data_IF_078777035897
#
_entry.id   IF_078777035897
#
_cell.length_a   1.000
_cell.length_b   1.000
_cell.length_c   1.000
_cell.angle_alpha   90.00
_cell.angle_beta   90.00
_cell.angle_gamma   90.00
#
_symmetry.space_group_name_H-M   'P 1'
#
loop_
_entity.id
_entity.type
_entity.pdbx_description
1 polymer ?
#
# COMPACT_ATOMS: atom_id res chain seq x y z
N UNK A 1 8.12 1.63 26.45
CA UNK A 1 7.72 0.74 25.65
C UNK A 1 6.45 1.86 25.17
N UNK A 2 6.50 2.41 24.33
CA UNK A 2 5.64 3.79 23.74
C UNK A 2 4.12 2.72 22.93
N UNK A 3 4.53 1.94 23.03
CA UNK A 3 3.31 0.89 22.24
C UNK A 3 2.90 -0.30 22.99
N UNK A 4 2.22 -0.71 24.30
CA UNK A 4 2.10 -1.32 25.25
C UNK A 4 1.08 -2.30 24.35
N UNK A 5 1.10 -3.22 24.69
CA UNK A 5 -0.26 -4.53 24.18
C UNK A 5 -1.55 -3.78 24.59
N UNK A 6 -1.85 -3.48 25.38
CA UNK A 6 -2.98 -3.11 25.87
C UNK A 6 -3.65 -2.01 24.74
N UNK A 7 -2.85 -1.04 24.03
CA UNK A 7 -2.34 -0.30 22.99
C UNK A 7 -3.75 -1.04 21.75
N UNK A 8 -2.65 -2.07 21.48
CA UNK A 8 -3.07 -2.77 20.34
C UNK A 8 -4.49 -3.41 20.91
N UNK A 9 -4.94 -4.04 21.79
CA UNK A 9 -6.47 -4.32 22.36
C UNK A 9 -7.48 -3.46 22.32
N UNK A 10 -6.99 -2.32 22.75
CA UNK A 10 -7.93 -0.98 22.96
C UNK A 10 -8.45 -0.84 20.91
N UNK A 11 -7.17 -0.65 20.03
CA UNK A 11 -7.13 -0.13 19.09
C UNK A 11 -8.54 -1.20 17.92
N UNK A 12 -7.74 -2.53 18.35
CA UNK A 12 -8.75 -4.04 18.09
C UNK A 12 -10.32 -3.38 18.37
N UNK A 13 -10.72 -3.70 19.78
CA UNK A 13 -12.12 -3.82 20.67
C UNK A 13 -12.90 -2.64 19.79
N UNK A 14 -12.37 -0.86 19.99
CA UNK A 14 -12.69 0.01 19.28
C UNK A 14 -13.10 0.64 18.03
N UNK A 15 -12.96 -0.82 17.15
CA UNK A 15 -12.89 -0.80 15.72
C UNK A 15 -12.33 0.86 15.04
N UNK A 16 -10.68 1.18 15.79
CA UNK A 16 -10.34 2.24 15.99
C UNK A 16 -10.29 2.86 14.23
N UNK A 17 -10.77 3.97 13.53
CA UNK A 17 -11.25 4.04 12.22
C UNK A 17 -9.78 4.66 11.18
N UNK A 18 -8.63 4.53 11.96
CA UNK A 18 -7.54 4.32 10.90
C UNK A 18 -6.26 3.03 11.34
N UNK A 19 -6.94 2.36 12.73
CA UNK A 19 -6.19 1.10 12.67
C UNK A 19 -4.80 1.44 13.53
N UNK A 20 -4.57 2.65 13.68
CA UNK A 20 -3.46 2.21 14.54
C UNK A 20 -3.53 4.12 15.11
N UNK A 21 -2.46 4.14 16.23
CA UNK A 21 -2.73 5.35 17.18
C UNK A 21 -1.90 6.47 16.41
N UNK A 22 -2.82 7.78 16.34
CA UNK A 22 -2.04 8.95 15.84
C UNK A 22 -0.83 9.45 16.45
N UNK A 23 -0.70 9.51 17.49
CA UNK A 23 0.37 10.20 18.45
C UNK A 23 1.94 9.11 18.27
N UNK A 24 1.38 7.80 18.22
CA UNK A 24 2.42 6.68 18.19
C UNK A 24 3.03 7.02 16.51
N UNK A 25 1.89 7.04 15.39
CA UNK A 25 2.21 7.27 14.06
C UNK A 25 3.57 8.48 14.21
N UNK A 26 3.19 9.94 14.78
CA UNK A 26 3.91 10.88 14.57
C UNK A 26 4.52 10.95 15.26
N UNK A 27 5.54 10.36 16.30
CA UNK A 27 6.89 10.16 17.36
C UNK A 27 7.69 8.96 15.93
N UNK A 28 6.98 8.08 15.30
CA UNK A 28 7.53 7.17 14.38
C UNK A 28 8.35 8.22 13.08
N UNK A 29 7.52 9.11 12.73
CA UNK A 29 7.84 10.05 11.91
C UNK A 29 8.98 10.92 11.89
N UNK A 30 8.41 11.62 13.32
CA UNK A 30 9.70 12.42 13.81
C UNK A 30 10.95 11.91 14.18
N UNK A 31 11.17 10.68 14.37
CA UNK A 31 12.06 9.88 14.08
C UNK A 31 13.02 9.62 13.04
N UNK A 32 12.16 9.55 11.83
CA UNK A 32 12.58 9.21 10.45
C UNK A 32 12.25 8.14 9.93
N UNK A 33 11.35 7.42 10.59
CA UNK A 33 11.28 5.46 9.91
C UNK A 33 10.88 5.50 8.74
N UNK A 34 9.79 6.45 8.66
CA UNK A 34 9.32 6.55 6.98
C UNK A 34 10.00 6.59 6.21
N UNK A 35 11.29 7.82 6.34
CA UNK A 35 12.45 8.41 5.17
C UNK A 35 13.40 6.73 4.93
N UNK A 36 13.17 6.16 5.89
CA UNK A 36 14.91 4.95 6.67
C UNK A 36 15.39 4.14 4.89
N UNK A 37 13.87 3.87 4.46
CA UNK A 37 14.40 2.82 3.01
C UNK A 37 14.47 4.10 1.25
N UNK A 38 14.08 5.09 1.51
CA UNK A 38 13.99 6.03 0.14
C UNK A 38 15.61 6.62 0.11
N UNK A 39 16.00 6.27 -1.22
CA UNK A 39 17.20 7.16 -1.66
C UNK A 39 17.36 8.55 -1.10
N UNK A 40 18.68 9.12 -0.99
CA UNK A 40 18.96 10.66 -1.00
C UNK A 40 18.77 11.78 -1.44
N UNK A 41 18.44 10.95 -2.86
CA UNK A 41 17.70 12.08 -3.96
C UNK A 41 16.27 12.00 -3.80
N UNK A 42 16.02 11.53 -3.56
CA UNK A 42 14.42 11.34 -3.40
C UNK A 42 14.04 11.64 -1.92
N UNK A 43 14.41 12.26 -1.14
CA UNK A 43 14.56 13.14 0.12
C UNK A 43 14.74 12.03 1.16
N UNK A 44 14.90 10.81 0.88
CA UNK A 44 15.05 9.84 2.32
C UNK A 44 16.37 9.95 2.88
N UNK A 45 16.60 8.70 3.92
CA UNK A 45 17.64 8.72 4.37
C UNK A 45 18.70 7.45 3.83
N UNK A 46 18.24 6.39 3.17
CA UNK A 46 19.66 5.46 2.68
C UNK A 46 19.97 4.51 3.53
N UNK A 47 19.46 4.50 4.60
CA UNK A 47 19.80 3.45 5.88
C UNK A 47 19.37 1.87 5.22
N UNK A 48 18.68 1.73 4.43
CA UNK A 48 18.21 0.43 4.02
C UNK A 48 17.26 -0.57 5.20
N UNK A 49 17.36 -1.80 3.97
CA UNK A 49 16.21 -2.72 4.62
C UNK A 49 16.87 -3.69 5.75
N UNK A 50 18.39 -3.00 5.83
CA UNK A 50 19.23 -4.04 7.93
C UNK A 50 18.77 -2.61 8.62
N UNK A 51 18.62 -1.57 8.37
CA UNK A 51 17.69 -0.20 9.65
C UNK A 51 16.44 -0.54 9.54
N UNK A 52 15.64 -1.06 8.61
CA UNK A 52 14.34 -0.91 8.64
C UNK A 52 14.05 -1.85 9.73
N UNK A 53 14.86 -3.56 9.38
CA UNK A 53 14.57 -4.77 9.40
C UNK A 53 14.50 -4.37 11.09
N UNK A 54 15.77 -3.77 11.84
CA UNK A 54 15.63 -3.39 13.55
C UNK A 54 14.52 -2.78 14.26
N UNK A 55 13.61 -1.57 13.15
CA UNK A 55 12.20 -1.47 12.94
C UNK A 55 11.65 -2.33 13.42
N UNK A 56 11.45 -3.62 12.48
CA UNK A 56 10.03 -4.26 12.35
C UNK A 56 10.50 -4.98 13.60
N UNK A 57 11.62 -5.58 13.72
CA UNK A 57 11.79 -6.55 15.18
C UNK A 57 11.26 -5.65 15.86
N UNK A 58 11.74 -4.17 16.32
CA UNK A 58 11.18 -3.76 17.40
C UNK A 58 9.83 -3.62 17.73
N UNK A 59 8.92 -3.86 16.69
CA UNK A 59 7.61 -3.35 16.21
C UNK A 59 6.93 -4.46 16.65
N UNK A 60 7.66 -5.86 16.15
CA UNK A 60 6.59 -7.10 16.91
C UNK A 60 7.18 -7.61 17.89
N UNK A 61 7.74 -7.07 19.40
CA UNK A 61 8.08 -6.86 19.86
C UNK A 61 7.06 -6.45 21.09
N UNK A 62 6.29 -5.45 20.14
CA UNK A 62 4.97 -4.60 21.01
C UNK A 62 3.93 -5.10 20.49
N UNK A 63 3.96 -5.68 18.93
CA UNK A 63 2.67 -6.28 18.38
C UNK A 63 2.40 -4.98 17.71
N UNK A 64 3.07 -3.00 17.38
CA UNK A 64 2.98 -1.88 17.12
C UNK A 64 1.89 -2.01 15.91
N UNK A 65 1.10 -1.92 15.84
CA UNK A 65 0.63 -1.64 14.29
C UNK A 65 0.47 0.29 14.00
N UNK A 66 1.37 0.06 12.95
CA UNK A 66 2.02 1.11 11.93
C UNK A 66 2.20 0.62 10.58
N UNK A 67 1.46 1.86 10.04
CA UNK A 67 1.42 2.05 8.58
C UNK A 67 2.99 1.68 7.40
N UNK A 68 3.77 1.49 8.05
CA UNK A 68 5.08 1.57 7.96
C UNK A 68 5.11 0.01 6.78
N UNK A 69 4.51 -0.94 6.72
CA UNK A 69 4.37 -1.93 5.72
C UNK A 69 3.66 -1.90 4.92
N UNK A 70 2.65 -1.12 5.26
CA UNK A 70 1.51 -0.95 3.49
C UNK A 70 2.43 0.30 2.76
N UNK A 71 2.81 1.50 3.47
CA UNK A 71 2.92 2.70 2.84
C UNK A 71 4.22 2.83 2.63
N UNK A 72 5.42 2.74 2.95
CA UNK A 72 6.66 2.71 2.81
C UNK A 72 7.11 1.21 2.24
N UNK A 73 6.76 -0.05 3.09
CA UNK A 73 7.94 -0.96 2.16
C UNK A 73 6.73 -1.44 0.94
N UNK A 74 5.79 -1.24 0.79
CA UNK A 74 4.97 -2.03 -0.24
C UNK A 74 4.94 -0.84 -1.58
N UNK A 75 4.20 0.64 -0.89
CA UNK A 75 3.43 1.27 -2.14
C UNK A 75 4.84 2.32 -2.28
N UNK A 76 6.07 2.31 -1.56
CA UNK A 76 7.19 3.14 -1.74
C UNK A 76 8.20 2.42 -2.65
N UNK A 77 8.11 0.94 -2.58
CA UNK A 77 9.10 0.35 -3.71
C UNK A 77 8.10 0.38 -4.95
N UNK A 78 6.64 0.36 -4.85
CA UNK A 78 5.97 0.20 -6.11
C UNK A 78 6.27 1.61 -6.92
N UNK A 79 6.20 2.38 -5.94
CA UNK A 79 6.59 3.99 -7.01
C UNK A 79 7.70 3.95 -7.02
N UNK A 80 9.08 3.76 -6.98
CA UNK A 80 10.06 3.51 -7.08
C UNK A 80 10.72 2.83 -8.21
N UNK A 81 9.80 1.70 -7.83
CA UNK A 81 9.91 0.63 -8.98
C UNK A 81 9.10 1.18 -10.39
N UNK A 82 8.36 1.24 -10.36
CA UNK A 82 7.40 1.34 -11.50
C UNK A 82 6.75 3.00 -11.80
N UNK A 83 7.21 4.27 -10.73
CA UNK A 83 6.96 4.99 -10.46
C UNK A 83 7.70 6.09 -11.82
N UNK A 84 7.05 6.97 -12.55
CA UNK A 84 7.82 7.92 -13.63
C UNK A 84 8.52 9.02 -12.41
N UNK A 85 9.61 9.48 -13.06
CA UNK A 85 9.97 10.89 -12.04
C UNK A 85 9.14 11.96 -11.78
N UNK A 86 8.28 12.14 -12.37
CA UNK A 86 7.14 13.54 -12.17
C UNK A 86 6.04 12.51 -11.03
N UNK A 87 5.53 11.12 -10.54
CA UNK A 87 4.84 10.41 -10.21
C UNK A 87 6.13 9.89 -8.78
N UNK A 88 6.87 9.79 -9.06
CA UNK A 88 7.66 10.36 -7.21
C UNK A 88 8.08 11.21 -6.96
N UNK A 89 8.45 12.28 -7.19
CA UNK A 89 8.40 13.52 -7.15
C UNK A 89 7.35 14.40 -6.46
N UNK A 90 5.52 13.66 -6.86
CA UNK A 90 4.30 14.26 -6.45
C UNK A 90 4.43 13.51 -5.30
N UNK A 91 4.51 11.81 -5.01
CA UNK A 91 3.84 11.23 -4.48
C UNK A 91 5.09 10.45 -3.08
N UNK A 92 6.18 10.58 -3.09
CA UNK A 92 7.19 10.08 -2.15
C UNK A 92 7.54 11.10 -0.97
N UNK A 93 7.28 12.27 -1.40
CA UNK A 93 7.38 13.42 -0.78
C UNK A 93 6.30 12.87 1.10
N UNK A 94 4.95 12.93 0.43
CA UNK A 94 4.49 12.79 1.28
C UNK A 94 4.35 11.08 1.97
N UNK A 95 4.91 10.56 1.48
CA UNK A 95 5.02 9.00 2.37
C UNK A 95 6.50 9.26 3.32
N UNK A 96 7.29 9.77 2.93
CA UNK A 96 8.43 10.12 3.68
C UNK A 96 8.03 11.01 4.59
N UNK A 97 7.33 11.82 4.69
CA UNK A 97 6.82 13.00 5.96
C UNK A 97 5.67 12.40 6.54
N UNK A 98 5.23 11.47 5.98
CA UNK A 98 4.08 10.38 6.98
C UNK A 98 2.81 11.15 6.54
N UNK A 99 2.69 12.07 5.84
CA UNK A 99 1.34 12.97 5.59
C UNK A 99 0.08 12.39 4.57
N UNK A 100 1.39 11.29 3.87
CA UNK A 100 0.18 10.32 2.89
C UNK A 100 0.36 8.51 3.38
N UNK A 101 -0.24 8.51 3.39
CA UNK A 101 -0.61 7.20 3.46
C UNK A 101 -0.86 6.22 2.15
N UNK A 102 -0.72 5.10 1.63
CA UNK A 102 -0.92 4.29 0.84
C UNK A 102 -0.95 2.89 1.30
N UNK A 103 -2.17 1.78 0.53
CA UNK A 103 -2.47 0.88 1.17
C UNK A 103 -2.40 -0.12 -0.37
N UNK A 104 -1.67 -0.88 -0.60
CA UNK A 104 -1.24 -2.34 -1.37
C UNK A 104 -2.83 -3.22 -1.73
N UNK A 105 -3.15 -2.88 -2.71
CA UNK A 105 -4.86 -3.18 -3.22
C UNK A 105 -4.27 -4.93 -4.11
N UNK A 106 -3.95 -5.42 -3.81
CA UNK A 106 -3.48 -6.99 -4.30
C UNK A 106 -4.58 -8.19 -4.39
N UNK A 107 -4.55 -9.04 -2.92
CA UNK A 107 -5.20 -10.01 -3.14
C UNK A 107 -6.64 -10.11 -3.20
N UNK A 108 -7.03 -10.97 -4.05
CA UNK A 108 -8.89 -11.36 -4.75
C UNK A 108 -9.34 -12.31 -3.60
N UNK A 109 -8.96 -13.40 -2.89
CA UNK A 109 -9.22 -14.38 -2.38
C UNK A 109 -8.65 -14.76 -0.91
N UNK A 110 -9.07 -15.62 -0.66
CA UNK A 110 -8.81 -16.02 1.07
C UNK A 110 -7.79 -16.87 0.94
N UNK A 111 -7.31 -16.32 0.38
CA UNK A 111 -5.52 -16.55 0.15
C UNK A 111 -4.59 -15.82 -0.48
N UNK A 112 -3.12 -15.65 0.05
CA UNK A 112 -2.13 -14.77 -0.97
C UNK A 112 -1.89 -15.52 -1.90
N UNK A 113 -2.58 -14.87 -3.03
CA UNK A 113 -2.28 -15.58 -4.82
C UNK A 113 -1.96 -13.91 -5.63
N UNK A 114 -0.56 -13.71 -5.37
CA UNK A 114 -0.31 -12.20 -6.83
C UNK A 114 -0.66 -12.51 -7.81
N UNK A 115 -0.09 -13.87 -8.05
CA UNK A 115 -0.37 -14.50 -9.62
C UNK A 115 -1.54 -14.48 -10.17
N UNK A 116 -2.80 -14.19 -9.41
CA UNK A 116 -4.34 -14.14 -10.08
C UNK A 116 -5.12 -13.22 -9.61
N UNK A 117 -5.09 -12.31 -10.72
CA UNK A 117 -5.66 -11.23 -10.46
C UNK A 117 -6.71 -11.14 -11.24
N UNK A 118 -7.93 -10.81 -11.07
CA UNK A 118 -8.98 -10.70 -11.38
C UNK A 118 -9.59 -9.69 -11.42
N UNK A 119 -9.72 -8.48 -10.86
CA UNK A 119 -9.72 -7.33 -11.03
C UNK A 119 -9.41 -6.23 -12.48
N UNK A 120 -10.19 -5.78 -13.45
CA UNK A 120 -10.19 -5.42 -14.73
C UNK A 120 -9.97 -3.85 -14.68
N UNK A 121 -8.97 -3.70 -15.57
CA UNK A 121 -8.83 -2.60 -15.82
C UNK A 121 -8.85 -2.21 -17.10
N UNK A 122 -9.76 -1.32 -17.47
CA UNK A 122 -9.86 -1.10 -19.47
C UNK A 122 -10.16 0.01 -19.52
N UNK A 123 -9.78 0.74 -20.95
CA UNK A 123 -9.25 1.72 -21.20
C UNK A 123 -10.57 2.09 -21.56
N UNK A 124 -10.74 3.38 -20.90
CA UNK A 124 -11.86 4.49 -20.94
C UNK A 124 -12.18 5.22 -22.17
N UNK A 125 -13.30 5.44 -23.00
CA UNK A 125 -13.58 6.44 -24.02
C UNK A 125 -13.39 7.66 -24.33
N UNK A 126 -12.97 7.99 -22.84
CA UNK A 126 -12.45 9.39 -22.28
C UNK A 126 -11.65 9.48 -22.33
N UNK A 127 -10.23 8.34 -22.11
CA UNK A 127 -9.33 8.72 -21.67
C UNK A 127 -9.13 8.45 -20.02
N UNK A 128 -7.94 7.95 -19.99
CA UNK A 128 -7.51 7.19 -18.57
C UNK A 128 -8.26 5.72 -18.67
N UNK A 129 -8.32 5.16 -17.35
CA UNK A 129 -8.58 3.69 -17.35
C UNK A 129 -10.27 3.30 -16.56
N UNK A 130 -10.95 2.48 -16.23
CA UNK A 130 -12.01 2.06 -15.66
C UNK A 130 -11.49 0.93 -14.89
N UNK A 131 -11.70 1.09 -13.42
CA UNK A 131 -11.35 -0.48 -12.74
C UNK A 131 -12.66 -0.90 -12.50
N UNK A 132 -12.84 -2.40 -12.36
CA UNK A 132 -13.74 -3.25 -11.69
C UNK A 132 -13.19 -4.42 -10.66
N UNK A 133 -13.97 -4.92 -10.07
CA UNK A 133 -13.65 -5.99 -9.13
C UNK A 133 -13.13 -5.85 -7.90
N UNK A 134 -12.73 -6.83 -7.31
CA UNK A 134 -12.73 -7.03 -5.40
C UNK A 134 -11.14 -6.96 -4.60
N UNK A 135 -11.13 -6.42 -3.62
CA UNK A 135 -9.72 -6.81 -3.23
C UNK A 135 -9.90 -7.17 -1.55
N UNK A 136 -9.37 -8.29 -1.18
CA UNK A 136 -9.31 -9.18 -0.13
C UNK A 136 -8.30 -8.23 0.98
N UNK A 137 -8.22 -8.15 2.08
CA UNK A 137 -6.75 -8.44 2.80
C UNK A 137 -6.30 -7.32 2.59
N UNK A 138 -6.55 -6.09 2.68
CA UNK A 138 -5.79 -4.97 2.19
C UNK A 138 -4.96 -4.03 3.53
N UNK A 139 -4.23 -4.73 3.79
CA UNK A 139 -3.57 -4.40 4.85
C UNK A 139 -3.26 -2.60 4.91
N UNK A 140 -3.77 -1.99 6.32
CA UNK A 140 -4.05 -0.82 6.67
C UNK A 140 -4.86 -0.11 5.50
N UNK A 141 -5.80 -0.84 4.79
CA UNK A 141 -6.45 -0.25 3.83
C UNK A 141 -7.67 0.61 4.13
N UNK A 142 -8.10 0.63 5.78
CA UNK A 142 -8.78 1.23 6.50
C UNK A 142 -8.15 2.26 6.88
N UNK A 143 -8.40 3.90 6.80
CA UNK A 143 -7.49 5.05 7.08
C UNK A 143 -6.01 4.94 5.60
N UNK A 144 -6.06 4.51 4.76
CA UNK A 144 -5.40 4.89 3.99
C UNK A 144 -5.72 5.66 2.64
N UNK A 145 -5.26 6.78 2.49
CA UNK A 145 -5.53 8.09 1.75
C UNK A 145 -5.78 7.40 0.41
N UNK A 146 -4.84 6.86 -0.06
CA UNK A 146 -4.65 6.48 -1.79
C UNK A 146 -4.21 4.66 -1.56
N UNK A 147 -4.76 4.31 -2.36
CA UNK A 147 -4.58 2.60 -2.70
C UNK A 147 -3.97 2.42 -4.05
N UNK A 148 -2.90 1.42 -3.91
CA UNK A 148 -2.20 1.03 -4.97
C UNK A 148 -3.19 -0.06 -5.89
N UNK A 149 -3.39 0.02 -6.73
CA UNK A 149 -4.38 -1.04 -7.36
C UNK A 149 -3.50 -2.47 -7.98
N UNK A 150 -4.03 -3.52 -8.08
CA UNK A 150 -3.30 -4.19 -9.21
C UNK A 150 -4.17 -4.80 -9.90
N UNK A 151 -4.47 -4.60 -10.71
CA UNK A 151 -5.32 -4.90 -12.13
C UNK A 151 -4.82 -5.80 -12.74
N UNK A 152 -5.68 -6.47 -13.98
CA UNK A 152 -5.36 -6.97 -15.20
C UNK A 152 -5.91 -5.39 -15.99
N UNK A 153 -4.70 -5.11 -17.08
CA UNK A 153 -4.96 -4.12 -18.35
C UNK A 153 -5.65 -5.30 -19.57
N UNK A 154 -6.50 -4.45 -20.20
CA UNK A 154 -7.38 -5.63 -20.89
C UNK A 154 -7.52 -4.41 -22.38
N UNK A 155 -7.15 -4.99 -23.04
CA UNK A 155 -6.97 -4.61 -24.95
C UNK A 155 -8.39 -4.53 -25.41
N UNK A 156 -8.13 -3.77 -26.03
CA UNK A 156 -9.88 -3.63 -26.98
C UNK A 156 -10.97 -4.72 -26.90
N UNK A 157 -9.78 -5.95 -27.60
CA UNK A 157 -10.81 -6.98 -27.62
C UNK A 157 -11.35 -7.99 -26.66
N UNK A 158 -10.82 -6.85 -25.17
CA UNK A 158 -11.45 -7.93 -24.01
C UNK A 158 -9.69 -8.62 -23.55
N UNK A 159 -8.78 -9.21 -24.47
CA UNK A 159 -7.64 -9.62 -23.58
C UNK A 159 -6.80 -9.48 -22.92
N UNK A 160 -6.62 -9.98 -22.28
CA UNK A 160 -5.38 -9.43 -20.91
C UNK A 160 -4.16 -9.02 -21.59
N UNK A 161 -3.46 -7.41 -21.56
CA UNK A 161 -2.12 -7.34 -22.30
C UNK A 161 -0.93 -7.23 -20.69
N UNK A 162 -1.44 -7.50 -19.94
CA UNK A 162 -0.56 -8.14 -18.28
C UNK A 162 -1.38 -6.92 -17.01
N UNK A 163 -0.55 -6.87 -16.10
CA UNK A 163 -0.63 -6.26 -14.56
C UNK A 163 -0.55 -4.44 -14.99
N UNK A 164 -1.11 -3.69 -14.66
CA UNK A 164 -1.02 -2.39 -14.05
C UNK A 164 -1.34 -2.21 -12.87
N UNK A 165 -0.80 -1.04 -12.19
CA UNK A 165 -0.39 -0.62 -11.01
C UNK A 165 -1.55 0.91 -11.37
N UNK A 166 -2.76 0.99 -10.48
CA UNK A 166 -2.93 2.19 -10.18
C UNK A 166 -3.50 2.60 -8.75
N UNK A 167 -2.97 4.03 -8.94
CA UNK A 167 -3.42 5.34 -7.88
C UNK A 167 -4.79 5.19 -7.65
N UNK A 168 -5.19 4.87 -6.46
CA UNK A 168 -6.85 5.31 -6.69
C UNK A 168 -7.01 5.81 -5.61
N UNK A 169 -7.85 7.10 -5.04
CA UNK A 169 -8.33 7.60 -4.27
C UNK A 169 -9.33 6.79 -3.40
N UNK A 170 -8.73 6.48 -1.78
CA UNK A 170 -9.99 5.49 -1.21
C UNK A 170 -11.01 6.09 -1.11
N UNK A 171 -11.57 7.64 -1.06
CA UNK A 171 -12.91 7.76 -0.73
C UNK A 171 -13.61 8.47 -2.32
N UNK A 172 -12.74 7.98 -3.61
CA UNK A 172 -13.38 8.63 -4.95
C UNK A 172 -14.64 7.85 -4.92
N UNK A 173 -15.58 7.94 -6.27
CA UNK A 173 -17.05 7.38 -6.70
C UNK A 173 -16.82 6.21 -7.05
N UNK A 174 -17.21 5.28 -6.75
CA UNK A 174 -17.04 4.02 -6.92
C UNK A 174 -16.35 2.83 -6.22
N UNK A 175 -15.46 3.48 -4.84
CA UNK A 175 -14.86 2.84 -4.05
C UNK A 175 -15.76 2.49 -2.96
N UNK A 176 -15.29 1.31 -2.13
CA UNK A 176 -16.75 0.80 -1.28
C UNK A 176 -15.50 0.34 -0.50
N UNK A 177 -14.96 0.53 0.94
CA UNK A 177 -14.15 -0.12 2.01
C UNK A 177 -15.03 -0.39 2.77
N UNK A 178 -14.90 -1.27 3.18
CA UNK A 178 -15.11 -2.54 4.85
C UNK A 178 -14.09 -2.95 5.21
N UNK A 179 -14.20 -2.84 6.72
CA UNK A 179 -13.34 -3.38 7.53
C UNK A 179 -13.01 -4.90 7.67
N UNK A 180 -12.23 -5.41 7.52
CA UNK A 180 -11.87 -6.81 7.95
C UNK A 180 -10.86 -7.26 9.37
N UNK A 181 -11.69 -7.68 10.20
CA UNK A 181 -11.43 -8.75 11.44
C UNK A 181 -10.34 -9.70 11.15
N UNK A 182 -8.88 -9.36 11.40
CA UNK A 182 -8.32 -10.84 11.72
C UNK A 182 -7.55 -11.01 12.60
N UNK A 183 -6.85 -12.35 13.12
CA UNK A 183 -6.44 -12.97 14.10
C UNK A 183 -5.44 -11.73 14.98
N UNK A 184 -4.22 -11.43 14.07
CA UNK A 184 -3.36 -10.85 14.48
C UNK A 184 -3.75 -9.17 14.81
N UNK A 185 -5.12 -8.70 14.89
CA UNK A 185 -5.45 -7.24 15.39
C UNK A 185 -5.04 -6.10 14.58
N UNK A 186 -4.55 -6.53 13.63
CA UNK A 186 -3.93 -5.55 12.15
C UNK A 186 -5.06 -4.86 11.82
N UNK A 187 -5.48 -3.53 11.07
CA UNK A 187 -6.42 -2.80 10.23
C UNK A 187 -5.93 -4.08 8.92
N UNK A 188 -6.92 -4.18 8.17
CA UNK A 188 -7.22 -4.48 7.16
C UNK A 188 -8.49 -4.29 6.27
N UNK A 189 -8.36 -4.36 5.20
CA UNK A 189 -10.03 -3.74 4.12
C UNK A 189 -10.03 -4.77 3.23
N UNK A 190 -12.22 -5.14 3.11
CA UNK A 190 -12.01 -5.50 1.57
C UNK A 190 -12.79 -4.19 0.87
N UNK A 191 -12.31 -4.51 -0.25
CA UNK A 191 -12.27 -3.04 -1.01
C UNK A 191 -12.96 -3.63 -2.50
N UNK A 192 -14.00 -3.07 -2.88
CA UNK A 192 -15.05 -3.17 -3.92
C UNK A 192 -14.62 -1.73 -4.50
N UNK A 193 -14.42 -2.29 -6.01
CA UNK A 193 -14.63 -0.99 -6.77
C UNK A 193 -15.16 -1.44 -8.03
N UNK A 194 -16.29 -0.47 -8.66
CA UNK A 194 -17.24 -0.53 -9.58
C UNK A 194 -17.27 0.75 -10.24
N UNK A 195 -16.89 0.85 -11.77
CA UNK A 195 -16.77 1.47 -13.08
C UNK A 195 -15.72 2.69 -12.22
N UNK A 196 -14.50 2.79 -11.48
CA UNK A 196 -13.27 3.55 -10.40
C UNK A 196 -12.88 4.29 -11.81
N UNK A 197 -12.66 5.55 -11.95
CA UNK A 197 -12.09 6.15 -13.16
C UNK A 197 -11.14 6.87 -12.53
N UNK A 198 -9.96 6.10 -13.36
CA UNK A 198 -8.56 6.41 -12.64
C UNK A 198 -8.28 7.41 -14.27
N UNK A 199 -7.12 8.40 -13.64
CA UNK A 199 -6.75 8.96 -14.96
C UNK A 199 -5.18 8.51 -15.66
N UNK A 200 -4.74 8.82 -16.86
CA UNK A 200 -3.54 8.00 -17.56
C UNK A 200 -2.46 8.56 -16.43
N UNK A 201 -2.20 9.68 -15.70
CA UNK A 201 -0.88 9.71 -14.93
C UNK A 201 -1.49 9.38 -13.26
N UNK A 202 -2.19 8.71 -13.16
CA UNK A 202 -2.24 7.35 -12.13
C UNK A 202 -1.90 6.16 -12.28
N UNK A 203 -1.49 5.71 -13.21
CA UNK A 203 -1.25 4.44 -13.70
C UNK A 203 0.07 4.50 -13.21
N UNK A 204 1.04 3.36 -12.84
CA UNK A 204 2.15 3.76 -12.63
C UNK A 204 2.81 2.98 -13.82
N UNK A 205 3.97 3.77 -14.91
CA UNK A 205 4.18 3.03 -15.83
C UNK A 205 5.56 3.57 -16.18
N UNK A 206 6.53 3.24 -14.81
CA UNK A 206 8.27 3.09 -15.23
C UNK A 206 8.63 2.28 -16.06
N UNK A 207 10.09 1.98 -16.15
CA UNK A 207 10.89 1.03 -17.05
C UNK A 207 10.77 -0.61 -16.29
N UNK A 208 10.31 -1.05 -14.96
CA UNK A 208 9.96 -1.73 -14.88
C UNK A 208 8.99 -2.17 -14.85
N UNK A 209 8.37 -3.82 -15.44
CA UNK A 209 7.30 -4.09 -15.70
C UNK A 209 6.77 -4.12 -14.48
N UNK A 210 4.98 -4.07 -14.21
CA UNK A 210 4.00 -4.00 -12.90
C UNK A 210 4.67 -5.57 -11.77
N UNK A 211 4.43 -6.21 -12.80
CA UNK A 211 5.00 -7.34 -12.03
C UNK A 211 6.24 -7.34 -11.92
N UNK A 212 7.21 -7.21 -12.10
CA UNK A 212 8.57 -6.67 -11.55
C UNK A 212 8.73 -6.48 -10.23
N UNK A 213 8.07 -5.12 -10.69
CA UNK A 213 8.08 -3.82 -9.24
C UNK A 213 6.97 -4.76 -8.17
N UNK A 214 5.90 -5.29 -8.45
CA UNK A 214 5.49 -5.87 -7.72
C UNK A 214 6.11 -6.92 -6.79
N UNK A 215 6.69 -8.42 -7.67
CA UNK A 215 7.61 -9.33 -6.93
C UNK A 215 8.76 -8.61 -6.28
N UNK A 216 9.59 -7.31 -6.21
CA UNK A 216 10.77 -6.87 -5.44
C UNK A 216 9.91 -6.02 -4.53
N UNK A 217 8.93 -5.57 -4.18
CA UNK A 217 7.86 -4.93 -3.34
C UNK A 217 7.47 -6.03 -2.20
N UNK A 218 6.83 -6.98 -3.00
CA UNK A 218 6.72 -7.91 -2.00
C UNK A 218 8.30 -8.69 -1.47
N UNK A 219 8.90 -9.26 -1.89
CA UNK A 219 10.28 -9.54 -1.23
C UNK A 219 11.17 -8.94 -0.41
N UNK A 220 10.64 -7.19 -0.21
CA UNK A 220 11.02 -6.77 0.77
C UNK A 220 9.77 -6.38 2.01
N UNK A 221 8.51 -6.77 1.40
CA UNK A 221 7.73 -7.12 2.36
C UNK A 221 7.68 -8.22 3.64
N UNK A 222 8.50 -8.90 2.66
CA UNK A 222 8.63 -10.86 3.33
C UNK A 222 9.98 -10.63 3.68
N UNK A 223 10.91 -9.94 4.00
CA UNK A 223 12.11 -9.26 4.69
C UNK A 223 11.70 -8.90 5.76
N UNK A 224 11.16 -7.73 5.74
CA UNK A 224 10.39 -6.99 7.39
C UNK A 224 9.88 -7.83 7.89
N UNK A 225 8.29 -8.52 7.64
CA UNK A 225 7.60 -9.84 8.05
C UNK A 225 8.35 -10.45 8.49
N UNK A 226 9.92 -11.16 8.30
CA UNK A 226 10.59 -12.17 8.69
C UNK A 226 11.41 -11.70 9.85
N UNK A 227 11.26 -10.12 10.08
CA UNK A 227 11.95 -9.70 10.89
C UNK A 227 11.04 -9.29 12.21
N UNK A 228 9.88 -8.72 11.91
CA UNK A 228 9.10 -8.90 12.83
C UNK A 228 8.54 -10.13 13.17
#
# INVERSE_FOLDING_TARGET
>A
AQSPLSLQRRLRDTHAPLGYEPQLWQQVVDLGWPAAVFPEDEGGLAVGYQGLGAVFEGMGRTLAALPLLSSVVLCGELLLAAGTQAQRQRWLPGLIDGQQRLALALDEQGRHHPERIRTQARRSASGGWVLDGEKWFVIDGIGAAWLVVVAQTLGAEGQSEGLGLFLVEATQPGVALQPTLLADSRNHARITLTGVQVADDLCLTAAASASQALDAALDRARICLAAE
#
